data_IF_212529748115
#
_entry.id   IF_212529748115
#
_cell.length_a   1.000
_cell.length_b   1.000
_cell.length_c   1.000
_cell.angle_alpha   90.00
_cell.angle_beta   90.00
_cell.angle_gamma   90.00
#
_symmetry.space_group_name_H-M   'P 1'
#
loop_
_entity.id
_entity.type
_entity.pdbx_description
1 polymer ?
#
# COMPACT_ATOMS: atom_id res chain seq x y z
N UNK A 1 -8.92 8.64 11.13
CA UNK A 1 -8.46 7.76 10.37
C UNK A 1 -9.44 7.17 8.81
N UNK A 2 -8.84 6.85 7.65
CA UNK A 2 -9.45 7.02 6.64
C UNK A 2 -10.19 5.79 6.50
N UNK A 3 -11.49 5.45 7.16
CA UNK A 3 -12.29 4.32 6.81
C UNK A 3 -13.13 4.71 5.38
N UNK A 4 -13.77 3.51 4.76
CA UNK A 4 -14.45 4.37 3.18
C UNK A 4 -15.69 4.73 3.51
N UNK A 5 -15.85 5.69 3.94
CA UNK A 5 -17.50 6.01 4.97
C UNK A 5 -18.68 5.72 4.07
N UNK A 6 -18.62 5.40 2.71
CA UNK A 6 -19.57 4.67 2.14
C UNK A 6 -19.87 3.59 2.22
N UNK A 7 -19.16 2.83 2.94
CA UNK A 7 -18.79 1.46 2.68
C UNK A 7 -19.71 0.66 3.75
N UNK A 8 -20.15 -0.08 3.44
CA UNK A 8 -20.71 -1.25 4.22
C UNK A 8 -20.22 -2.33 5.13
N UNK A 9 -19.07 -2.40 5.88
CA UNK A 9 -18.27 -3.27 6.84
C UNK A 9 -19.16 -4.66 7.35
N UNK A 10 -20.41 -4.57 7.28
CA UNK A 10 -20.99 -6.12 7.69
C UNK A 10 -21.15 -7.15 6.32
N UNK A 11 -21.39 -6.10 5.14
CA UNK A 11 -21.52 -6.70 4.07
C UNK A 11 -20.49 -7.51 3.43
N UNK A 12 -20.67 -9.02 2.46
CA UNK A 12 -20.17 -9.64 1.81
C UNK A 12 -19.20 -9.05 1.19
N UNK A 13 -17.83 -8.75 1.28
CA UNK A 13 -16.70 -8.25 0.86
C UNK A 13 -15.13 -8.73 1.32
N UNK A 14 -13.93 -8.49 0.28
CA UNK A 14 -12.99 -9.28 0.99
C UNK A 14 -12.16 -7.75 1.13
N UNK A 15 -11.61 -7.93 2.13
CA UNK A 15 -10.87 -7.24 2.68
C UNK A 15 -9.39 -7.28 3.08
N UNK A 16 -8.26 -6.42 2.62
CA UNK A 16 -6.88 -6.22 2.77
C UNK A 16 -6.62 -5.45 3.76
N UNK A 17 -6.40 -5.93 5.18
CA UNK A 17 -6.07 -5.21 6.41
C UNK A 17 -4.81 -5.19 6.56
N UNK A 18 -4.21 -4.08 7.04
CA UNK A 18 -2.62 -3.83 7.49
C UNK A 18 -2.75 -3.85 9.25
N UNK A 19 -2.79 -4.38 10.02
CA UNK A 19 -1.86 -4.14 11.33
C UNK A 19 -0.65 -3.97 11.66
N UNK A 20 -0.31 -2.33 12.22
CA UNK A 20 0.68 -1.82 12.40
C UNK A 20 0.98 -2.25 13.77
N UNK A 21 2.32 -2.74 14.08
CA UNK A 21 2.89 -2.71 15.56
C UNK A 21 3.30 -1.39 16.04
N UNK A 22 2.93 -1.55 17.82
CA UNK A 22 3.04 -0.53 18.22
C UNK A 22 4.75 0.05 18.54
N UNK A 23 4.76 0.65 19.23
CA UNK A 23 6.30 1.16 19.28
C UNK A 23 6.94 0.30 20.02
N UNK A 24 6.52 0.08 21.52
CA UNK A 24 7.54 -0.75 22.53
C UNK A 24 7.37 -1.95 22.24
N UNK A 25 6.57 -2.77 21.53
CA UNK A 25 6.40 -4.66 21.80
C UNK A 25 7.56 -4.66 21.16
N UNK A 26 7.71 -5.80 21.39
CA UNK A 26 8.84 -6.63 20.26
C UNK A 26 8.19 -6.64 18.89
N UNK A 27 9.76 -7.04 17.99
CA UNK A 27 9.35 -7.35 16.08
C UNK A 27 7.95 -8.72 16.76
N UNK A 28 7.43 -8.63 15.31
CA UNK A 28 6.61 -9.65 15.45
C UNK A 28 7.40 -11.16 14.37
N UNK A 29 9.01 -10.89 14.73
CA UNK A 29 9.94 -11.59 13.17
C UNK A 29 10.88 -11.41 12.70
N UNK A 30 11.92 -11.57 12.25
CA UNK A 30 13.18 -11.74 11.96
C UNK A 30 13.00 -12.09 10.38
N UNK A 31 13.85 -11.22 9.66
CA UNK A 31 14.25 -11.20 8.48
C UNK A 31 15.33 -12.48 8.31
N UNK A 32 15.34 -13.54 7.95
CA UNK A 32 16.98 -14.27 8.06
C UNK A 32 17.06 -15.15 6.73
N UNK A 33 18.32 -15.31 6.66
CA UNK A 33 18.47 -15.86 5.36
C UNK A 33 19.01 -14.57 3.92
N UNK A 34 19.38 -14.70 3.47
CA UNK A 34 19.49 -14.55 1.66
C UNK A 34 18.58 -14.51 0.90
N UNK A 35 18.54 -13.33 -0.03
CA UNK A 35 17.94 -13.28 -1.74
C UNK A 35 18.41 -14.68 -2.09
N UNK A 36 17.45 -15.28 -2.86
CA UNK A 36 15.88 -15.52 -2.82
C UNK A 36 15.45 -16.13 -1.45
N UNK A 37 16.36 -16.86 -0.73
CA UNK A 37 15.63 -17.83 0.12
C UNK A 37 15.52 -17.33 1.51
N UNK A 38 15.20 -15.70 1.51
CA UNK A 38 14.88 -14.67 2.80
C UNK A 38 13.63 -15.62 3.54
N UNK A 39 13.64 -15.55 4.72
CA UNK A 39 12.09 -16.17 5.34
C UNK A 39 11.84 -15.13 6.58
N UNK A 40 10.57 -14.76 7.35
CA UNK A 40 10.27 -14.63 8.12
C UNK A 40 9.80 -15.50 8.99
N UNK A 41 11.20 -15.39 10.20
CA UNK A 41 11.14 -16.51 11.29
C UNK A 41 10.07 -15.58 12.68
N UNK A 42 9.18 -16.29 13.06
CA UNK A 42 8.61 -15.74 13.76
C UNK A 42 9.22 -15.81 15.00
N UNK A 43 9.00 -14.45 15.72
CA UNK A 43 8.98 -14.30 17.33
C UNK A 43 8.18 -15.11 18.17
N UNK A 44 8.31 -15.44 19.70
CA UNK A 44 7.40 -15.80 20.41
C UNK A 44 5.51 -14.60 19.78
N UNK A 45 5.88 -13.51 19.81
CA UNK A 45 4.24 -13.04 19.81
C UNK A 45 4.51 -12.76 18.12
N UNK A 46 4.85 -13.42 17.62
CA UNK A 46 4.62 -13.58 15.74
C UNK A 46 3.82 -15.02 15.98
N UNK A 47 4.25 -15.78 17.21
CA UNK A 47 3.75 -17.36 16.72
C UNK A 47 2.32 -16.78 17.26
N UNK A 48 2.05 -16.29 18.26
CA UNK A 48 0.68 -15.96 19.07
C UNK A 48 -0.12 -14.98 18.25
N UNK A 49 0.22 -14.02 17.72
CA UNK A 49 -0.07 -13.84 16.63
C UNK A 49 -0.98 -14.49 14.93
N UNK A 50 -0.06 -15.44 15.09
CA UNK A 50 -0.04 -16.13 14.09
C UNK A 50 -1.66 -17.09 14.05
N UNK A 51 -1.02 -18.03 15.26
CA UNK A 51 -2.43 -18.72 16.45
C UNK A 51 -3.68 -18.19 15.70
N UNK A 52 -4.21 -16.70 16.41
CA UNK A 52 -4.96 -16.01 16.60
C UNK A 52 -5.65 -15.90 15.55
N UNK A 53 -5.15 -15.62 13.97
CA UNK A 53 -4.97 -15.18 13.19
C UNK A 53 -5.76 -16.78 12.47
N UNK A 54 -5.14 -18.02 12.49
CA UNK A 54 -5.80 -18.80 11.87
C UNK A 54 -6.63 -19.52 12.69
N UNK A 55 -7.24 -18.70 13.73
CA UNK A 55 -8.59 -18.98 15.15
C UNK A 55 -9.49 -17.73 14.37
N UNK A 56 -9.31 -16.67 13.57
CA UNK A 56 -10.27 -15.64 13.89
C UNK A 56 -11.76 -16.36 12.94
N UNK A 57 -11.68 -17.17 12.46
CA UNK A 57 -13.35 -17.88 12.19
C UNK A 57 -14.54 -17.93 13.32
N UNK A 58 -13.29 -18.49 14.43
CA UNK A 58 -14.35 -18.52 16.13
C UNK A 58 -14.74 -17.49 16.30
N UNK A 59 -14.90 -16.15 15.82
CA UNK A 59 -15.19 -14.95 16.20
C UNK A 59 -17.05 -14.83 15.45
N UNK A 60 -16.60 -15.13 13.99
CA UNK A 60 -17.92 -15.03 13.66
C UNK A 60 -17.30 -15.82 12.31
N UNK A 61 -18.38 -17.44 11.40
CA UNK A 61 -18.30 -17.99 11.20
C UNK A 61 -18.02 -17.90 9.48
N UNK A 62 -18.57 -16.56 9.65
CA UNK A 62 -18.27 -15.47 7.65
C UNK A 62 -17.30 -15.00 7.72
N UNK A 63 -16.59 -15.07 9.20
CA UNK A 63 -14.96 -14.62 8.93
C UNK A 63 -14.14 -15.59 8.38
N UNK A 64 -13.86 -15.64 7.05
CA UNK A 64 -12.58 -16.85 6.00
C UNK A 64 -11.56 -15.70 5.93
N UNK A 65 -10.45 -16.00 6.91
CA UNK A 65 -8.95 -15.75 6.39
C UNK A 65 -8.37 -16.05 5.35
N UNK A 66 -8.64 -15.39 3.98
CA UNK A 66 -7.74 -16.32 2.98
C UNK A 66 -6.56 -16.17 2.74
N UNK A 67 -5.72 -15.32 3.27
CA UNK A 67 -3.88 -15.13 3.41
C UNK A 67 -3.87 -14.61 4.59
N UNK A 68 -2.68 -14.47 5.01
CA UNK A 68 -1.74 -13.68 5.93
C UNK A 68 -0.23 -13.28 5.83
N UNK A 69 0.02 -12.21 5.68
CA UNK A 69 1.67 -12.59 5.90
C UNK A 69 1.90 -11.01 7.46
N UNK A 70 2.96 -11.75 8.42
CA UNK A 70 3.32 -10.85 9.16
C UNK A 70 4.71 -10.74 9.24
N UNK A 71 4.86 -9.74 8.99
CA UNK A 71 6.15 -8.72 8.66
C UNK A 71 6.67 -8.17 9.97
N UNK A 72 7.71 -7.97 10.26
CA UNK A 72 8.64 -7.66 11.76
C UNK A 72 7.83 -6.54 12.28
N UNK A 73 7.07 -5.43 11.63
CA UNK A 73 6.43 -4.49 12.49
C UNK A 73 4.99 -4.20 12.09
N UNK A 74 4.33 -5.18 10.97
CA UNK A 74 3.26 -5.59 10.70
C UNK A 74 2.58 -6.62 10.43
N UNK A 75 1.22 -6.31 9.95
CA UNK A 75 0.56 -7.33 9.68
C UNK A 75 -0.23 -7.48 8.60
N UNK A 76 0.04 -7.75 7.44
CA UNK A 76 -1.02 -8.07 5.90
C UNK A 76 -2.23 -9.24 6.47
N UNK A 77 -3.72 -9.00 6.47
CA UNK A 77 -4.68 -9.75 6.37
C UNK A 77 -5.47 -9.38 5.44
N UNK A 78 -5.54 -10.68 4.63
CA UNK A 78 -6.63 -10.45 3.27
C UNK A 78 -8.06 -11.77 4.32
N UNK A 79 -8.92 -11.01 4.24
CA UNK A 79 -10.11 -11.52 4.67
C UNK A 79 -11.02 -11.62 3.75
N UNK A 80 -11.79 -12.64 4.35
CA UNK A 80 -13.46 -12.87 3.33
C UNK A 80 -14.52 -12.52 4.15
N UNK A 81 -15.39 -11.87 3.98
CA UNK A 81 -16.78 -12.12 4.67
C UNK A 81 -17.52 -12.24 3.51
N UNK A 82 -17.73 -13.79 4.44
CA UNK A 82 -18.63 -14.57 3.33
C UNK A 82 -20.11 -14.29 3.38
N UNK A 83 -20.66 -13.84 4.21
CA UNK A 83 -22.09 -13.51 4.83
C UNK A 83 -22.31 -12.25 5.53
N UNK A 84 -23.25 -11.60 5.56
CA UNK A 84 -23.24 -10.24 6.36
C UNK A 84 -23.12 -10.48 8.29
N UNK A 85 -22.16 -9.31 8.47
CA UNK A 85 -21.99 -9.81 10.06
C UNK A 85 -22.94 -9.44 10.71
N UNK A 86 -22.95 -9.87 12.20
CA UNK A 86 -23.72 -9.38 13.36
C UNK A 86 -23.03 -7.59 13.87
N UNK A 87 -21.39 -7.61 13.65
CA UNK A 87 -21.04 -6.33 14.21
C UNK A 87 -20.07 -6.00 12.80
N UNK A 88 -20.06 -4.83 12.57
CA UNK A 88 -18.83 -4.23 11.37
C UNK A 88 -17.57 -4.64 11.96
N UNK A 89 -16.80 -5.41 10.48
CA UNK A 89 -15.82 -5.67 10.50
C UNK A 89 -14.77 -5.78 11.51
N UNK A 90 -14.84 -4.33 11.74
CA UNK A 90 -13.90 -3.76 12.64
C UNK A 90 -13.60 -3.99 13.98
N UNK A 91 -15.35 -4.31 14.45
CA UNK A 91 -15.40 -4.58 15.99
C UNK A 91 -14.81 -6.30 16.10
N UNK A 92 -14.64 -6.86 15.04
CA UNK A 92 -14.25 -8.44 15.28
C UNK A 92 -12.46 -8.31 15.14
N UNK A 93 -11.45 -7.27 14.22
CA UNK A 93 -10.30 -6.67 14.23
C UNK A 93 -9.47 -6.17 15.76
N UNK A 94 -10.89 -5.61 16.10
CA UNK A 94 -10.57 -5.28 18.14
C UNK A 94 -10.52 -6.60 18.51
N UNK A 95 -11.31 -7.56 18.52
CA UNK A 95 -11.99 -8.52 19.03
C UNK A 95 -10.13 -9.37 18.86
N UNK A 96 -10.07 -9.28 18.06
CA UNK A 96 -8.68 -10.28 17.62
C UNK A 96 -7.85 -9.37 18.07
N UNK A 97 -7.10 -8.04 17.90
CA UNK A 97 -6.36 -7.43 18.50
C UNK A 97 -6.33 -8.09 20.32
N UNK A 98 -7.31 -7.85 21.01
CA UNK A 98 -7.54 -7.91 22.35
C UNK A 98 -6.92 -9.26 22.70
N UNK A 99 -7.51 -10.41 21.86
CA UNK A 99 -7.15 -11.47 21.97
C UNK A 99 -5.67 -11.64 22.11
N UNK A 100 -4.87 -11.42 21.05
CA UNK A 100 -3.46 -11.39 21.06
C UNK A 100 -2.96 -10.77 21.91
N UNK A 101 -3.14 -9.45 22.56
CA UNK A 101 -2.71 -8.99 23.21
C UNK A 101 -3.07 -9.63 25.23
N UNK A 102 -3.91 -10.40 24.71
CA UNK A 102 -4.29 -10.97 26.25
C UNK A 102 -3.41 -12.62 26.21
N UNK A 103 -3.37 -13.31 25.20
CA UNK A 103 -2.69 -14.60 24.81
C UNK A 103 -0.96 -14.42 25.58
N UNK A 104 -0.52 -12.96 24.74
CA UNK A 104 0.95 -12.66 24.49
C UNK A 104 1.11 -12.24 26.40
N UNK A 105 0.07 -11.46 26.77
CA UNK A 105 0.67 -11.24 28.42
C UNK A 105 0.57 -12.37 29.07
N UNK A 106 -0.41 -13.28 29.01
CA UNK A 106 -0.27 -14.69 29.83
C UNK A 106 1.34 -15.46 29.84
N UNK A 107 1.56 -15.36 28.39
CA UNK A 107 2.60 -15.88 28.24
C UNK A 107 4.02 -15.21 28.51
N UNK A 108 4.50 -13.87 28.26
CA UNK A 108 5.21 -12.85 28.68
C UNK A 108 4.83 -11.90 30.08
N UNK A 109 3.96 -12.38 30.51
CA UNK A 109 3.40 -11.29 31.40
C UNK A 109 3.97 -9.46 31.08
N UNK A 110 4.20 -8.99 30.08
CA UNK A 110 4.19 -8.06 29.67
C UNK A 110 2.95 -7.52 29.05
N UNK A 111 2.56 -6.17 29.75
CA UNK A 111 0.97 -5.79 29.58
C UNK A 111 1.21 -5.12 28.24
N UNK A 112 2.16 -4.43 27.57
CA UNK A 112 2.21 -3.96 26.41
C UNK A 112 1.38 -3.79 25.16
N UNK A 113 1.01 -2.75 24.97
CA UNK A 113 -0.19 -2.89 23.58
C UNK A 113 0.81 -3.27 22.46
N UNK A 114 0.31 -4.34 21.77
CA UNK A 114 0.72 -5.06 20.49
C UNK A 114 0.50 -4.29 19.22
N UNK A 115 -0.84 -3.78 19.21
CA UNK A 115 -0.75 -2.96 17.78
C UNK A 115 -0.71 -1.44 17.64
N UNK A 116 -1.16 -0.27 17.15
CA UNK A 116 -1.59 0.63 17.39
C UNK A 116 -2.94 0.17 17.61
N UNK A 117 -3.53 1.69 17.74
CA UNK A 117 -5.02 1.53 17.83
C UNK A 117 -6.12 1.38 17.10
N UNK A 118 -5.76 2.20 15.53
CA UNK A 118 -6.71 2.10 14.58
C UNK A 118 -5.76 0.67 13.59
N UNK A 119 -6.52 0.55 12.35
CA UNK A 119 -5.86 -0.44 11.40
C UNK A 119 -5.59 0.23 10.05
N UNK A 120 -5.37 -0.02 8.91
CA UNK A 120 -5.69 0.18 8.02
C UNK A 120 -6.08 -0.74 6.49
N UNK A 121 -7.35 -0.62 5.97
CA UNK A 121 -8.38 -1.25 5.07
C UNK A 121 -8.04 -0.83 3.98
N UNK A 122 -8.19 -1.91 2.90
CA UNK A 122 -7.95 -1.92 1.47
C UNK A 122 -9.89 -3.09 1.17
N UNK A 123 -10.21 -2.07 0.40
CA UNK A 123 -11.82 -2.87 0.02
C UNK A 123 -11.12 -3.34 -1.32
N UNK A 124 -11.64 -4.70 -1.86
CA UNK A 124 -11.12 -5.51 -3.42
C UNK A 124 -12.64 -4.74 -4.04
N UNK A 125 -12.04 -4.27 -4.76
CA UNK A 125 -13.83 -3.97 -5.34
C UNK A 125 -13.58 -5.04 -7.20
N UNK A 126 -14.49 -5.33 -7.84
CA UNK A 126 -14.72 -6.49 -8.54
C UNK A 126 -13.34 -6.21 -9.80
N UNK A 127 -12.77 -5.01 -10.10
CA UNK A 127 -11.98 -4.48 -10.62
C UNK A 127 -10.18 -5.08 -10.29
N UNK A 128 -10.43 -5.94 -9.55
CA UNK A 128 -8.70 -6.05 -8.51
C UNK A 128 -8.82 -7.70 -8.56
N UNK A 129 -8.26 -8.48 -9.31
CA UNK A 129 -7.72 -9.73 -9.31
C UNK A 129 -7.68 -10.13 -7.93
N UNK A 130 -8.27 -11.18 -6.95
CA UNK A 130 -7.59 -11.99 -6.11
C UNK A 130 -6.70 -12.49 -5.87
N UNK A 131 -6.04 -12.92 -7.34
CA UNK A 131 -4.96 -13.96 -7.58
C UNK A 131 -3.53 -12.44 -7.02
N UNK A 132 -3.67 -11.46 -7.74
CA UNK A 132 -2.96 -10.42 -8.13
C UNK A 132 -2.49 -10.20 -5.97
N UNK A 133 -3.63 -9.24 -5.20
CA UNK A 133 -3.62 -9.45 -4.52
C UNK A 133 -2.87 -10.84 -3.36
N UNK A 134 -3.03 -12.17 -3.42
CA UNK A 134 -2.42 -12.82 -3.15
C UNK A 134 -1.19 -13.09 -3.32
N UNK A 135 -0.71 -13.33 -4.58
CA UNK A 135 0.54 -13.04 -4.57
C UNK A 135 1.33 -11.69 -4.30
N UNK A 136 0.54 -11.06 -4.13
CA UNK A 136 1.40 -9.58 -3.30
C UNK A 136 1.60 -9.84 -2.34
N UNK A 137 0.50 -9.97 -1.57
CA UNK A 137 0.83 -10.26 -0.37
C UNK A 137 1.78 -11.22 0.13
N UNK A 138 2.03 -12.73 -0.17
CA UNK A 138 2.93 -13.83 0.08
C UNK A 138 4.24 -13.20 -0.55
N UNK A 139 4.09 -12.23 -1.00
CA UNK A 139 5.58 -11.42 -1.51
C UNK A 139 6.31 -10.44 -0.98
N UNK A 140 5.44 -10.37 0.08
CA UNK A 140 6.06 -9.18 0.90
C UNK A 140 7.41 -9.25 1.87
N UNK A 141 7.51 -10.41 2.45
CA UNK A 141 8.96 -11.05 2.79
C UNK A 141 9.97 -10.78 2.18
N UNK A 142 9.93 -11.66 0.56
CA UNK A 142 10.50 -11.52 -0.35
C UNK A 142 11.33 -9.85 -0.83
N UNK A 143 9.92 -9.08 -1.13
CA UNK A 143 10.26 -7.20 -1.40
C UNK A 143 10.88 -6.95 -0.13
N UNK A 144 11.07 -7.46 1.17
CA UNK A 144 11.82 -6.99 1.94
C UNK A 144 13.19 -7.20 1.83
N UNK A 145 13.27 -8.32 1.37
CA UNK A 145 14.69 -8.84 1.70
C UNK A 145 15.31 -8.38 0.61
N UNK A 146 14.72 -8.16 -0.64
CA UNK A 146 15.23 -7.57 -2.15
C UNK A 146 15.77 -5.99 -1.61
N UNK A 147 15.04 -4.96 -0.90
CA UNK A 147 15.18 -4.00 -0.25
C UNK A 147 15.84 -3.40 0.43
N UNK A 148 16.61 -4.68 1.71
CA UNK A 148 17.59 -4.40 2.67
C UNK A 148 18.79 -5.10 2.24
N UNK A 149 18.82 -5.59 0.91
CA UNK A 149 20.23 -6.36 0.57
C UNK A 149 20.64 -5.79 -0.73
N UNK A 150 19.91 -4.91 -1.41
CA UNK A 150 19.81 -4.16 -2.93
C UNK A 150 19.28 -2.64 -2.70
N UNK A 151 19.50 -1.90 -1.75
CA UNK A 151 19.35 -0.32 -1.88
C UNK A 151 19.57 0.18 -3.29
N UNK A 152 20.65 -0.31 -4.14
CA UNK A 152 21.11 -0.09 -5.16
C UNK A 152 19.84 -0.31 -6.54
N UNK A 153 18.73 -0.97 -5.97
CA UNK A 153 17.61 -1.37 -6.74
C UNK A 153 16.80 0.02 -6.75
N UNK A 154 16.98 0.85 -5.81
CA UNK A 154 16.10 1.99 -5.86
C UNK A 154 17.23 3.42 -6.86
N UNK A 155 17.62 2.63 -8.24
CA UNK A 155 18.61 3.41 -8.82
C UNK A 155 17.40 4.00 -10.20
N UNK A 156 18.45 4.19 -11.08
CA UNK A 156 17.48 4.53 -12.71
C UNK A 156 17.39 3.64 -13.30
N UNK A 157 16.59 3.55 -13.86
CA UNK A 157 16.05 2.73 -14.91
C UNK A 157 15.90 2.82 -16.28
N UNK A 158 16.63 2.09 -17.32
CA UNK A 158 16.90 2.71 -18.17
C UNK A 158 15.74 2.32 -19.34
N UNK A 159 15.08 1.38 -19.08
CA UNK A 159 14.70 0.05 -19.99
C UNK A 159 13.45 -0.64 -19.00
N UNK A 160 12.55 0.41 -18.60
CA UNK A 160 10.95 -0.13 -17.70
C UNK A 160 10.07 0.06 -18.91
N UNK A 161 10.08 -1.16 -18.83
CA UNK A 161 8.71 -1.89 -19.71
C UNK A 161 7.34 -1.33 -19.48
N UNK A 162 6.14 -1.02 -19.72
CA UNK A 162 4.76 -0.42 -19.46
C UNK A 162 4.20 -0.92 -20.47
N UNK A 163 3.13 -1.62 -20.61
CA UNK A 163 2.71 -2.21 -22.18
C UNK A 163 3.94 -2.84 -23.23
N UNK A 164 3.65 -2.27 -24.33
CA UNK A 164 4.21 -1.64 -25.39
C UNK A 164 5.60 -1.16 -25.42
N UNK A 165 4.99 -0.21 -24.29
CA UNK A 165 6.47 1.11 -24.37
C UNK A 165 7.56 0.93 -23.34
N UNK A 166 8.69 1.70 -23.51
CA UNK A 166 9.59 1.42 -22.44
C UNK A 166 9.88 2.92 -22.36
N UNK A 167 9.73 3.40 -20.78
CA UNK A 167 10.41 4.61 -20.27
C UNK A 167 11.71 4.97 -19.28
N UNK A 168 12.36 5.76 -19.28
CA UNK A 168 13.04 5.95 -17.99
C UNK A 168 12.79 6.28 -16.58
N UNK A 169 13.18 5.30 -15.80
CA UNK A 169 12.29 5.67 -14.08
C UNK A 169 13.49 5.68 -13.46
N UNK A 170 13.28 6.20 -12.04
CA UNK A 170 14.45 6.23 -11.10
C UNK A 170 13.05 6.49 -9.52
N UNK A 171 14.22 5.22 -8.70
CA UNK A 171 13.05 5.15 -7.13
C UNK A 171 12.63 3.61 -7.48
N UNK A 172 11.37 3.24 -6.41
CA UNK A 172 10.94 2.00 -6.17
C UNK A 172 10.04 1.50 -7.36
N UNK A 173 10.76 0.71 -7.85
CA UNK A 173 9.76 0.07 -9.21
C UNK A 173 9.05 -1.25 -8.42
N UNK A 174 9.37 -1.83 -7.16
CA UNK A 174 7.86 -2.56 -6.88
C UNK A 174 6.40 -1.70 -6.61
N UNK A 175 7.03 -0.11 -6.80
CA UNK A 175 5.60 0.24 -6.56
C UNK A 175 4.64 -0.39 -7.54
N UNK A 176 4.93 -0.64 -9.02
CA UNK A 176 3.90 -0.95 -10.04
C UNK A 176 3.49 -2.26 -9.79
N UNK A 177 3.84 -2.91 -8.70
CA UNK A 177 3.21 -4.17 -8.70
C UNK A 177 2.09 -4.00 -7.21
N UNK A 178 1.95 -3.17 -6.81
CA UNK A 178 0.65 -2.62 -5.74
C UNK A 178 -0.52 -2.87 -6.33
N UNK A 179 -1.20 -3.59 -5.81
CA UNK A 179 -2.46 -3.69 -6.74
C UNK A 179 -3.55 -2.43 -5.69
N UNK A 180 -2.96 -1.97 -5.05
CA UNK A 180 -3.69 -0.56 -4.52
C UNK A 180 -3.26 0.49 -4.91
N UNK A 181 -3.90 0.68 -6.46
CA UNK A 181 -3.40 2.26 -7.17
C UNK A 181 -4.38 3.27 -7.69
N UNK A 182 -4.10 3.84 -7.52
CA UNK A 182 -5.34 5.12 -7.83
C UNK A 182 -4.75 6.24 -8.54
N UNK A 183 -5.44 6.82 -9.41
CA UNK A 183 -4.83 8.01 -10.36
C UNK A 183 -5.13 9.22 -9.79
N UNK A 184 -4.47 10.31 -9.52
CA UNK A 184 -4.91 11.72 -9.33
C UNK A 184 -5.03 12.64 -10.18
N UNK A 185 -6.13 13.14 -10.63
CA UNK A 185 -6.69 13.89 -11.81
C UNK A 185 -7.86 14.99 -11.46
N UNK A 186 -7.54 15.69 -11.77
CA UNK A 186 -8.96 17.00 -11.19
C UNK A 186 -9.41 17.63 -12.46
N UNK A 187 -10.57 17.22 -13.09
CA UNK A 187 -10.80 18.15 -13.93
C UNK A 187 -11.68 19.57 -14.00
N UNK A 188 -11.62 19.95 -14.46
CA UNK A 188 -12.41 21.48 -14.67
C UNK A 188 -13.66 21.39 -14.44
N UNK A 189 -14.52 20.01 -15.02
CA UNK A 189 -15.62 20.09 -15.13
C UNK A 189 -16.16 19.72 -13.61
N UNK A 190 -15.87 19.17 -12.76
CA UNK A 190 -15.63 18.48 -11.61
C UNK A 190 -16.63 19.08 -10.76
N UNK A 191 -17.41 18.72 -10.35
CA UNK A 191 -18.24 19.50 -9.19
C UNK A 191 -17.63 19.12 -8.28
N UNK A 192 -18.07 20.15 -7.11
CA UNK A 192 -17.48 20.40 -5.32
C UNK A 192 -17.51 18.99 -4.87
N UNK A 193 -18.69 18.37 -5.50
CA UNK A 193 -19.20 17.20 -4.79
C UNK A 193 -17.94 15.84 -5.40
N UNK A 194 -17.73 16.00 -6.51
CA UNK A 194 -16.89 15.08 -7.34
C UNK A 194 -15.81 15.13 -6.74
N UNK A 195 -15.12 16.72 -6.58
CA UNK A 195 -13.61 16.76 -5.95
C UNK A 195 -13.82 15.94 -4.76
N UNK A 196 -14.97 16.41 -3.69
CA UNK A 196 -14.58 15.52 -2.20
C UNK A 196 -14.60 14.20 -2.42
N UNK A 197 -15.34 13.67 -2.87
CA UNK A 197 -15.76 12.07 -3.03
C UNK A 197 -14.01 11.53 -3.56
N UNK A 198 -13.71 12.80 -4.48
CA UNK A 198 -12.15 11.65 -5.45
C UNK A 198 -11.29 11.94 -4.70
N UNK A 199 -10.67 13.25 -3.62
CA UNK A 199 -10.31 13.81 -2.69
C UNK A 199 -10.53 12.38 -1.23
N UNK A 200 -11.59 11.99 -0.68
CA UNK A 200 -11.76 11.36 0.50
C UNK A 200 -10.97 9.75 0.29
N UNK A 201 -11.31 9.63 -1.29
CA UNK A 201 -10.41 8.08 -2.14
C UNK A 201 -9.38 7.81 -2.46
N UNK A 202 -8.61 9.23 -2.63
CA UNK A 202 -7.28 9.09 -2.78
C UNK A 202 -6.30 9.42 -0.76
N UNK A 203 -7.12 10.08 -0.22
CA UNK A 203 -6.65 10.18 0.96
C UNK A 203 -6.38 8.67 1.85
N UNK A 204 -7.71 8.04 1.30
CA UNK A 204 -8.06 6.72 2.14
C UNK A 204 -7.16 5.97 1.06
N UNK A 205 -6.80 6.08 0.42
CA UNK A 205 -5.82 4.81 -0.72
C UNK A 205 -4.46 4.90 0.10
N UNK A 206 -3.79 6.25 0.21
CA UNK A 206 -2.73 6.81 0.38
C UNK A 206 -2.37 6.41 1.94
N UNK A 207 -3.35 6.61 2.87
CA UNK A 207 -3.48 5.81 3.93
C UNK A 207 -3.41 4.41 4.22
N UNK A 208 -3.98 4.18 3.63
CA UNK A 208 -3.67 2.38 3.52
C UNK A 208 -2.85 1.75 2.92
N UNK A 209 -1.94 2.43 2.47
CA UNK A 209 -0.61 2.18 1.80
C UNK A 209 -0.68 1.67 0.58
N UNK A 210 -1.72 2.06 -0.26
CA UNK A 210 -1.75 2.20 -1.73
C UNK A 210 -0.96 3.29 -2.23
N UNK A 211 -0.99 3.81 -3.72
CA UNK A 211 -0.06 4.24 -4.64
C UNK A 211 -0.91 4.87 -5.42
N UNK A 212 -0.83 6.60 -4.91
CA UNK A 212 -1.16 7.30 -6.52
C UNK A 212 -0.21 8.01 -7.36
N UNK A 213 -1.09 7.80 -8.28
CA UNK A 213 -0.52 7.74 -9.41
C UNK A 213 -0.83 9.10 -10.34
N UNK A 214 -0.01 10.04 -10.48
CA UNK A 214 -0.22 11.22 -11.75
C UNK A 214 1.12 11.71 -11.82
N UNK A 215 1.07 12.62 -12.95
CA UNK A 215 1.70 14.12 -13.08
C UNK A 215 1.70 15.51 -12.23
N UNK A 216 0.91 15.15 -11.46
CA UNK A 216 0.90 16.29 -10.34
C UNK A 216 1.15 17.84 -11.16
N UNK A 217 -0.04 17.97 -11.84
CA UNK A 217 0.42 18.97 -12.98
C UNK A 217 -0.01 20.40 -12.54
N UNK A 218 -1.49 20.35 -12.11
CA UNK A 218 -2.30 21.64 -11.20
C UNK A 218 -1.85 21.95 -9.91
N UNK A 219 -2.10 22.75 -9.91
CA UNK A 219 -2.05 23.24 -8.04
C UNK A 219 -3.05 22.40 -7.16
N UNK A 220 -4.22 22.42 -7.40
CA UNK A 220 -4.87 21.65 -6.63
C UNK A 220 -4.74 19.90 -6.77
N UNK A 221 -3.64 19.60 -7.70
CA UNK A 221 -3.46 17.96 -7.45
C UNK A 221 -2.10 18.10 -6.98
N UNK A 222 -1.08 18.89 -6.67
CA UNK A 222 0.28 19.29 -5.77
C UNK A 222 -0.34 19.47 -4.38
N UNK A 223 -1.74 20.02 -4.34
CA UNK A 223 -2.41 19.90 -2.82
C UNK A 223 -2.50 18.34 -2.24
N UNK A 224 -3.27 17.97 -2.97
CA UNK A 224 -3.61 16.28 -2.83
C UNK A 224 -2.21 15.57 -2.61
N UNK A 225 -1.40 15.70 -3.34
CA UNK A 225 -0.01 15.35 -3.23
C UNK A 225 0.52 15.27 -1.36
N UNK A 226 0.68 16.68 -1.46
CA UNK A 226 0.68 17.33 0.34
C UNK A 226 0.39 16.73 1.00
N UNK A 227 -1.16 16.75 1.19
CA UNK A 227 -2.07 16.11 1.88
C UNK A 227 -1.74 14.56 2.23
N UNK A 228 -1.55 13.79 1.09
CA UNK A 228 -1.35 12.41 0.63
C UNK A 228 0.16 12.39 1.72
N UNK A 229 0.96 12.68 1.33
CA UNK A 229 2.39 12.44 1.85
C UNK A 229 2.51 12.69 3.36
N UNK A 230 1.52 14.00 3.56
CA UNK A 230 1.46 13.68 5.12
C UNK A 230 0.73 12.78 5.79
N UNK A 231 0.36 11.65 5.19
CA UNK A 231 -0.48 10.83 5.89
C UNK A 231 0.08 8.99 5.68
N UNK A 232 1.77 9.56 4.93
CA UNK A 232 2.21 8.46 4.73
C UNK A 232 2.35 7.95 3.19
N UNK A 233 1.74 8.38 1.92
CA UNK A 233 1.39 7.89 0.81
C UNK A 233 2.42 7.48 -0.05
N UNK A 234 2.16 6.70 -0.72
CA UNK A 234 3.63 5.81 -1.85
C UNK A 234 3.09 6.65 -3.47
N UNK A 235 3.74 7.44 -4.07
CA UNK A 235 3.78 7.92 -5.42
C UNK A 235 4.52 7.21 -6.36
N UNK A 236 3.37 7.25 -7.74
CA UNK A 236 4.30 7.14 -8.79
C UNK A 236 3.92 8.35 -9.67
N UNK A 237 5.35 9.18 -9.48
CA UNK A 237 5.29 10.62 -10.28
C UNK A 237 5.51 10.42 -12.02
N UNK A 238 4.72 11.14 -12.50
CA UNK A 238 5.14 10.62 -14.15
C UNK A 238 5.45 12.17 -14.51
N UNK A 239 6.76 12.98 -15.04
CA UNK A 239 7.39 13.28 -15.52
C UNK A 239 7.52 13.60 -17.12
N UNK A 240 6.92 14.98 -17.46
CA UNK A 240 7.10 14.91 -19.00
C UNK A 240 8.44 15.25 -19.50
N UNK A 241 9.53 15.55 -19.25
CA UNK A 241 10.91 15.72 -19.50
C UNK A 241 11.55 14.63 -19.66
N UNK A 242 12.97 14.04 -20.64
CA UNK A 242 13.85 12.97 -20.59
C UNK A 242 14.53 13.18 -19.24
N UNK A 243 14.56 12.01 -18.71
CA UNK A 243 16.22 11.79 -17.72
C UNK A 243 17.03 11.90 -18.46
N UNK A 244 18.13 12.92 -17.75
CA UNK A 244 19.31 12.97 -18.32
C UNK A 244 19.95 11.76 -17.73
N UNK A 245 21.74 11.61 -18.19
CA UNK A 245 22.28 10.38 -18.17
C UNK A 245 22.56 10.38 -16.53
N UNK A 246 22.78 11.83 -15.75
CA UNK A 246 23.07 11.77 -14.57
C UNK A 246 21.91 12.18 -13.87
N UNK A 247 20.55 12.15 -14.02
CA UNK A 247 19.22 12.42 -13.41
C UNK A 247 19.46 12.14 -11.57
N UNK A 248 19.41 12.74 -11.01
CA UNK A 248 19.15 12.24 -9.68
C UNK A 248 18.12 13.27 -8.87
N UNK A 249 17.08 13.03 -8.55
CA UNK A 249 15.90 13.91 -7.53
C UNK A 249 16.70 14.53 -6.75
N UNK A 250 16.20 15.69 -5.79
CA UNK A 250 16.61 16.82 -5.20
C UNK A 250 16.01 16.52 -3.84
N UNK A 251 16.41 17.59 -2.68
CA UNK A 251 15.11 17.76 -1.41
C UNK A 251 14.29 16.42 -1.19
N UNK A 252 13.06 16.79 -1.27
CA UNK A 252 11.87 16.29 -1.09
C UNK A 252 11.86 14.81 -1.64
N UNK A 253 11.96 14.88 -3.03
CA UNK A 253 11.55 13.68 -3.50
C UNK A 253 12.53 12.58 -3.64
N UNK A 254 13.96 13.03 -3.32
CA UNK A 254 15.23 12.64 -3.25
C UNK A 254 14.73 11.47 -1.27
N UNK A 255 14.23 12.06 -0.54
CA UNK A 255 14.07 11.91 0.76
C UNK A 255 12.70 10.31 0.59
N UNK A 256 12.03 10.52 -0.86
CA UNK A 256 10.70 9.45 -0.80
C UNK A 256 10.91 8.58 -1.76
N UNK A 257 12.23 8.68 -2.33
CA UNK A 257 12.69 7.89 -2.84
C UNK A 257 13.34 7.01 -1.87
N UNK A 258 14.20 7.42 -1.29
CA UNK A 258 15.26 6.73 -0.35
C UNK A 258 14.15 6.18 1.18
N UNK A 259 12.91 6.62 1.71
CA UNK A 259 12.26 5.66 1.94
C UNK A 259 11.60 4.92 1.37
N UNK A 260 11.74 4.25 -0.49
CA UNK A 260 10.67 3.62 -0.87
C UNK A 260 9.51 3.76 -0.93
N UNK A 261 9.11 5.24 -1.17
CA UNK A 261 7.80 6.03 -1.33
C UNK A 261 7.31 6.64 -2.73
N UNK A 262 8.63 6.79 -3.24
CA UNK A 262 8.69 7.63 -4.77
C UNK A 262 9.30 6.78 -5.74
N UNK A 263 8.48 6.36 -6.98
CA UNK A 263 8.84 6.16 -8.19
C UNK A 263 8.72 7.10 -9.12
N UNK A 264 9.68 7.80 -9.80
CA UNK A 264 9.34 8.62 -10.87
C UNK A 264 9.80 7.91 -12.47
N UNK A 265 8.89 8.13 -13.34
CA UNK A 265 8.34 7.68 -14.44
C UNK A 265 8.99 8.94 -15.18
N UNK A 266 9.68 9.11 -16.38
CA UNK A 266 9.99 10.02 -17.82
C UNK A 266 9.26 9.42 -18.87
N UNK A 267 8.07 10.10 -19.53
CA UNK A 267 7.37 10.02 -20.15
C UNK A 267 8.26 10.33 -21.53
N UNK A 268 9.56 11.19 -21.21
CA UNK A 268 10.27 11.33 -23.09
C UNK A 268 10.06 12.27 -24.03
N UNK A 269 9.37 13.46 -23.23
CA UNK A 269 8.63 14.25 -23.82
C UNK A 269 8.91 15.51 -23.97
N UNK A 270 10.10 15.89 -25.17
CA UNK A 270 11.34 17.29 -24.99
C UNK A 270 9.87 18.05 -25.33
N UNK A 271 10.42 19.53 -24.29
CA UNK A 271 9.39 20.69 -24.49
C UNK A 271 9.05 21.51 -23.49
N UNK A 272 8.09 22.45 -23.30
CA UNK A 272 7.09 23.05 -22.67
C UNK A 272 6.47 21.97 -22.12
N UNK A 273 5.67 21.96 -20.90
CA UNK A 273 4.31 21.83 -20.66
C UNK A 273 3.10 22.21 -21.35
N UNK A 274 2.92 21.51 -22.41
CA UNK A 274 1.56 21.97 -23.63
C UNK A 274 0.54 20.82 -23.11
N UNK A 275 -0.96 21.15 -23.68
CA UNK A 275 -2.14 20.60 -22.86
C UNK A 275 -1.58 18.89 -23.87
N UNK A 276 -1.56 18.64 -25.47
CA UNK A 276 -1.00 17.34 -25.67
C UNK A 276 0.01 16.48 -24.43
N UNK A 277 1.04 16.93 -23.90
CA UNK A 277 1.98 16.48 -22.91
C UNK A 277 1.17 16.05 -21.77
N UNK A 278 0.56 16.89 -21.18
CA UNK A 278 -0.16 16.38 -20.12
C UNK A 278 -1.36 15.28 -20.43
N UNK A 279 -1.76 15.24 -21.30
CA UNK A 279 -2.82 14.42 -21.92
C UNK A 279 -2.03 13.13 -22.14
N UNK A 280 -0.98 12.71 -22.67
CA UNK A 280 -0.52 11.68 -22.87
C UNK A 280 0.30 11.70 -21.03
N UNK A 281 0.94 12.45 -20.33
CA UNK A 281 1.40 11.82 -18.91
C UNK A 281 0.19 11.03 -18.05
N UNK A 282 -0.94 11.78 -18.40
CA UNK A 282 -2.26 11.59 -17.98
C UNK A 282 -2.73 9.68 -18.16
N UNK A 283 -2.41 9.76 -19.64
CA UNK A 283 -3.00 8.20 -19.84
C UNK A 283 -1.45 7.35 -19.91
N UNK A 284 -0.87 7.59 -18.97
CA UNK A 284 0.21 6.74 -19.10
C UNK A 284 0.34 6.75 -17.37
N UNK A 285 -0.21 7.43 -16.23
CA UNK A 285 -0.45 7.27 -15.50
C UNK A 285 -1.89 6.17 -15.36
N UNK A 286 -3.72 6.97 -16.16
CA UNK A 286 -4.49 5.55 -16.19
C UNK A 286 -3.97 4.11 -16.45
N UNK A 287 -2.86 4.17 -17.37
CA UNK A 287 -2.50 2.63 -17.38
C UNK A 287 -1.93 1.49 -16.75
N UNK A 288 -0.91 2.58 -16.00
CA UNK A 288 -0.32 2.19 -14.91
C UNK A 288 -0.70 1.53 -13.75
N UNK A 289 -2.24 2.33 -13.72
CA UNK A 289 -2.95 2.44 -12.64
C UNK A 289 -4.19 1.20 -12.87
N UNK A 290 -4.75 0.96 -14.25
CA UNK A 290 -5.50 -0.16 -14.15
C UNK A 290 -4.95 -0.94 -14.54
N UNK A 291 -3.54 -1.47 -14.30
CA UNK A 291 -2.95 -2.93 -14.60
C UNK A 291 -1.81 -2.80 -15.98
N UNK A 292 -0.64 -3.12 -16.04
CA UNK A 292 0.02 -3.72 -16.90
C UNK A 292 -0.03 -4.83 -17.61
#
# INVERSE_FOLDING_TARGET
MGRCYLHDYKGRCIYHITLSKAGEIPVFGHLCGHFPDSVIVRSRLGAVIEKNIRRMGSFDSALRVLQYCIMPDHVHLLIFVTAPLSRHLGAYISMLKVRIHQDYRQISGEALTVFEKDFYDCILRPSRSLDTIYRYICENPRRMAVRREHPEFFRRVNALRIGDSTYNAYGNFQLLDCPFKEQVIIHRKDSPETRRLNREKWIYTGSNGGVLVSPFISASEKTIRDEAESVGARFIHIVGQPMEERYKPAGREFRLCEEGRLLIISAGLPGPLTRPVCLTMNALANQITEGC
#
